data_IF_157054997543
#
_entry.id   IF_157054997543
#
_cell.length_a   1.000
_cell.length_b   1.000
_cell.length_c   1.000
_cell.angle_alpha   90.00
_cell.angle_beta   90.00
_cell.angle_gamma   90.00
#
_symmetry.space_group_name_H-M   'P 1'
#
loop_
_entity.id
_entity.type
_entity.pdbx_description
1 polymer ?
#
# COMPACT_ATOMS: atom_id res chain seq x y z
N UNK A 1 18.54 -10.26 7.60
CA UNK A 1 17.11 -9.68 7.84
C UNK A 1 15.72 -10.15 7.64
N UNK A 2 15.77 -10.96 9.23
CA UNK A 2 14.35 -11.34 8.79
C UNK A 2 13.41 -10.57 7.85
N UNK A 3 12.60 -10.97 7.44
CA UNK A 3 11.31 -10.53 6.98
C UNK A 3 9.84 -10.62 7.61
N UNK A 4 9.89 -9.33 8.19
CA UNK A 4 8.58 -8.67 9.29
C UNK A 4 7.39 -9.45 8.93
N UNK A 5 7.22 -10.48 9.70
CA UNK A 5 5.79 -11.18 9.24
C UNK A 5 4.72 -10.83 8.79
N UNK A 6 4.78 -10.15 7.85
CA UNK A 6 3.17 -9.23 7.44
C UNK A 6 1.89 -10.20 7.40
N UNK A 7 1.17 -10.07 8.85
CA UNK A 7 -0.17 -10.89 9.46
C UNK A 7 -1.28 -11.87 7.69
N UNK A 8 -1.35 -12.39 7.78
CA UNK A 8 -2.17 -12.98 6.78
C UNK A 8 -3.56 -11.99 6.53
N UNK A 9 -4.20 -12.03 7.58
CA UNK A 9 -5.84 -11.06 7.57
C UNK A 9 -5.54 -10.13 7.06
N UNK A 10 -4.51 -9.22 7.10
CA UNK A 10 -4.01 -8.42 6.05
C UNK A 10 -4.07 -8.04 4.55
N UNK A 11 -3.59 -9.28 4.32
CA UNK A 11 -3.33 -9.88 2.69
C UNK A 11 -5.02 -10.22 2.20
N UNK A 12 -5.72 -11.47 3.21
CA UNK A 12 -7.42 -11.46 2.71
C UNK A 12 -7.85 -10.27 2.29
N UNK A 13 -7.81 -9.23 3.50
CA UNK A 13 -9.14 -8.30 3.05
C UNK A 13 -8.30 -7.74 2.31
N UNK A 14 -7.11 -7.34 1.61
CA UNK A 14 -6.61 -6.77 0.03
C UNK A 14 -7.65 -7.20 -0.69
N UNK A 15 -6.51 -8.53 -0.82
CA UNK A 15 -7.60 -9.22 -1.64
C UNK A 15 -9.08 -9.50 -2.08
N UNK A 16 -9.71 -9.37 -0.95
CA UNK A 16 -11.10 -9.67 -1.20
C UNK A 16 -11.49 -8.32 -1.89
N UNK A 17 -10.98 -7.29 -1.07
CA UNK A 17 -11.97 -5.78 -1.35
C UNK A 17 -10.92 -4.90 -2.93
N UNK A 18 -9.93 -5.56 -3.32
CA UNK A 18 -9.31 -5.42 -4.57
C UNK A 18 -10.09 -5.79 -6.11
N UNK A 19 -10.59 -4.98 -6.72
CA UNK A 19 -9.81 -3.90 -6.85
C UNK A 19 -10.68 -2.89 -6.03
N UNK A 20 -11.96 -2.39 -5.56
CA UNK A 20 -12.53 -1.57 -5.09
C UNK A 20 -12.04 -0.85 -3.89
N UNK A 21 -11.65 0.46 -4.06
CA UNK A 21 -11.39 1.01 -2.92
C UNK A 21 -12.60 0.86 -1.83
N UNK A 22 -13.79 1.36 -2.38
CA UNK A 22 -15.04 1.65 -1.95
C UNK A 22 -15.52 0.69 -1.02
N UNK A 23 -14.79 -0.52 -1.48
CA UNK A 23 -15.07 -1.90 -0.40
C UNK A 23 -14.12 -1.80 0.81
N UNK A 24 -12.57 -1.72 0.27
CA UNK A 24 -12.27 -1.78 1.86
C UNK A 24 -12.24 -0.59 2.68
N UNK A 25 -12.39 0.41 2.14
CA UNK A 25 -12.98 1.21 2.95
C UNK A 25 -14.27 1.29 3.67
N UNK A 26 -15.65 0.64 3.33
CA UNK A 26 -16.49 -0.07 4.11
C UNK A 26 -16.21 -0.89 4.69
N UNK A 27 -15.42 -2.19 4.88
CA UNK A 27 -14.54 -2.78 5.34
C UNK A 27 -13.96 -2.14 6.36
N UNK A 28 -13.19 -1.15 6.46
CA UNK A 28 -12.58 -0.49 7.13
C UNK A 28 -13.64 0.19 8.38
N UNK A 29 -14.24 0.96 7.78
CA UNK A 29 -15.40 1.50 8.33
C UNK A 29 -15.91 0.59 9.69
N UNK A 30 -16.42 -0.29 9.40
CA UNK A 30 -17.00 -1.87 10.08
C UNK A 30 -16.03 -2.41 11.35
N UNK A 31 -14.72 -1.57 10.88
CA UNK A 31 -13.95 -2.56 12.09
C UNK A 31 -13.59 -1.49 13.22
N UNK A 32 -12.72 -2.57 14.46
CA UNK A 32 -13.02 -1.57 16.08
C UNK A 32 -11.26 -0.68 15.74
N UNK A 33 -11.34 0.42 16.50
CA UNK A 33 -10.11 1.20 16.22
C UNK A 33 -8.57 0.36 16.26
N UNK A 34 -8.39 -0.86 16.95
CA UNK A 34 -7.05 -1.44 16.68
C UNK A 34 -6.75 -2.45 15.72
N UNK A 35 -8.53 -2.75 15.13
CA UNK A 35 -7.91 -3.34 13.65
C UNK A 35 -7.36 -1.91 12.54
N UNK A 36 -7.91 -0.99 12.53
CA UNK A 36 -7.42 0.10 11.48
C UNK A 36 -5.64 0.57 11.69
N UNK A 37 -5.52 0.61 13.31
CA UNK A 37 -4.24 0.89 13.90
C UNK A 37 -3.54 -0.26 12.94
N UNK A 38 -3.53 -1.14 13.36
CA UNK A 38 -2.75 -2.39 12.95
C UNK A 38 -2.99 -2.55 11.33
N UNK A 39 -4.04 -2.41 10.59
CA UNK A 39 -4.18 -1.97 9.38
C UNK A 39 -2.76 -1.58 8.82
N UNK A 40 -2.97 -0.09 9.28
CA UNK A 40 -2.16 0.90 8.99
C UNK A 40 -0.14 0.35 9.50
N UNK A 41 -0.23 -0.31 10.23
CA UNK A 41 0.80 -0.67 10.94
C UNK A 41 1.61 -2.03 9.85
N UNK A 42 0.59 -2.91 9.45
CA UNK A 42 1.09 -4.00 8.32
C UNK A 42 1.23 -3.22 7.43
N UNK A 43 0.29 -2.43 6.33
CA UNK A 43 0.77 -1.89 4.74
C UNK A 43 1.93 -0.94 5.64
N UNK A 44 2.55 -0.47 6.03
CA UNK A 44 3.78 0.58 6.64
C UNK A 44 4.99 -0.44 6.59
N UNK A 45 4.54 -1.60 7.64
CA UNK A 45 5.67 -2.37 7.63
C UNK A 45 6.12 -3.23 5.80
N UNK A 46 4.74 -3.79 5.45
CA UNK A 46 5.20 -4.39 3.95
C UNK A 46 6.02 -2.95 2.94
N UNK A 47 5.74 -1.83 3.15
CA UNK A 47 6.19 -1.07 2.29
C UNK A 47 7.88 -1.23 2.37
N UNK A 48 8.07 -0.62 4.07
CA UNK A 48 9.31 -0.75 4.42
C UNK A 48 10.09 -1.77 3.81
N UNK A 49 9.48 -3.02 3.80
CA UNK A 49 10.30 -4.53 3.45
C UNK A 49 10.85 -4.24 2.10
N UNK A 50 10.21 -3.53 1.45
CA UNK A 50 10.43 -3.50 -0.30
C UNK A 50 12.10 -2.55 -0.53
N UNK A 51 12.17 -1.52 0.29
CA UNK A 51 12.86 -0.56 -0.63
C UNK A 51 13.43 0.28 1.00
N UNK A 52 14.88 0.75 1.21
CA UNK A 52 15.20 1.70 1.78
C UNK A 52 15.15 3.13 0.94
N UNK A 53 14.10 3.93 1.56
CA UNK A 53 13.55 5.03 0.88
C UNK A 53 14.11 6.18 0.66
N UNK A 54 15.22 6.51 1.51
CA UNK A 54 16.17 6.77 1.58
C UNK A 54 17.67 6.81 0.53
N UNK A 55 17.22 5.82 0.27
CA UNK A 55 18.69 5.00 -1.52
C UNK A 55 17.93 5.37 -2.31
N UNK A 56 16.49 5.33 -2.52
CA UNK A 56 15.91 5.32 -4.25
C UNK A 56 15.78 4.47 -4.22
N UNK A 57 15.22 4.03 -5.70
CA UNK A 57 14.92 2.56 -6.55
C UNK A 57 15.97 3.69 -7.54
N UNK A 58 16.04 2.51 -8.55
CA UNK A 58 17.47 3.07 -9.66
C UNK A 58 16.87 2.47 -10.71
N UNK A 59 15.79 3.02 -11.56
CA UNK A 59 14.97 3.05 -12.40
C UNK A 59 15.25 3.64 -13.83
N UNK A 60 15.68 3.04 -15.04
CA UNK A 60 16.63 3.37 -16.50
C UNK A 60 17.68 4.01 -16.01
N UNK A 61 18.56 3.82 -15.07
CA UNK A 61 19.80 5.11 -14.67
C UNK A 61 19.70 5.94 -13.47
N UNK A 62 18.27 6.28 -13.53
CA UNK A 62 17.98 7.12 -12.42
C UNK A 62 18.00 6.80 -11.29
N UNK A 63 18.38 7.30 -10.26
CA UNK A 63 17.99 6.55 -8.57
C UNK A 63 16.37 8.03 -8.32
N UNK A 64 15.49 7.32 -8.20
CA UNK A 64 14.07 8.01 -7.89
C UNK A 64 14.29 8.72 -6.33
N UNK A 65 13.58 9.57 -6.63
CA UNK A 65 13.25 10.18 -4.70
C UNK A 65 12.80 9.56 -3.60
N UNK A 66 12.77 9.83 -2.47
CA UNK A 66 12.27 9.41 -1.42
C UNK A 66 10.66 8.77 -1.69
N UNK A 67 10.08 10.29 -2.13
CA UNK A 67 8.38 10.11 -2.19
C UNK A 67 8.35 9.45 -3.77
N UNK A 68 8.85 9.11 -4.51
CA UNK A 68 8.56 8.52 -5.34
C UNK A 68 9.13 6.78 -5.64
N UNK A 69 10.47 6.39 -4.68
CA UNK A 69 9.91 4.43 -3.79
C UNK A 69 8.91 4.67 -2.82
N UNK A 70 8.50 5.63 -2.02
CA UNK A 70 7.33 5.38 -1.37
C UNK A 70 6.02 5.03 -2.08
N UNK A 71 5.71 5.57 -3.35
CA UNK A 71 4.66 5.73 -4.16
C UNK A 71 4.85 4.15 -4.60
N UNK A 72 5.86 4.50 -5.20
CA UNK A 72 6.25 2.67 -5.78
C UNK A 72 5.88 1.55 -5.04
N UNK A 73 6.46 1.73 -3.60
CA UNK A 73 6.70 0.48 -2.35
C UNK A 73 4.88 0.86 -2.15
N UNK A 74 4.33 1.43 -1.69
CA UNK A 74 2.77 1.61 -1.64
C UNK A 74 1.88 0.94 -2.86
N UNK A 75 2.02 1.61 -4.14
CA UNK A 75 1.40 0.68 -4.96
C UNK A 75 1.96 -1.08 -5.00
N UNK A 76 3.19 -1.47 -4.95
CA UNK A 76 3.51 -2.78 -5.07
C UNK A 76 2.37 -3.81 -3.95
N UNK A 77 2.26 -2.92 -2.65
CA UNK A 77 1.59 -3.79 -1.55
C UNK A 77 0.10 -4.03 -2.08
N UNK A 78 -0.14 -2.86 -2.98
CA UNK A 78 -1.46 -2.52 -3.25
C UNK A 78 -1.67 -3.73 -4.38
N UNK A 79 -0.75 -4.12 -4.88
CA UNK A 79 -1.31 -4.85 -5.99
C UNK A 79 -1.22 -6.71 -5.09
N UNK A 80 -1.55 -6.85 -3.64
CA UNK A 80 -1.79 -7.66 -2.95
C UNK A 80 -0.75 -8.47 -2.78
N UNK A 81 -0.77 -9.87 -1.93
CA UNK A 81 0.16 -10.73 -1.18
C UNK A 81 0.96 -11.04 -2.61
N UNK A 82 0.34 -11.95 -3.90
CA UNK A 82 0.71 -12.70 -5.14
C UNK A 82 1.67 -11.82 -5.46
N UNK A 83 1.56 -10.43 -5.47
CA UNK A 83 2.34 -9.44 -6.35
C UNK A 83 3.74 -8.80 -5.25
N UNK A 84 3.48 -8.51 -4.18
CA UNK A 84 4.64 -7.97 -3.02
C UNK A 84 5.55 -8.96 -2.34
N UNK A 85 5.30 -10.15 -2.60
CA UNK A 85 5.69 -11.72 -1.97
C UNK A 85 6.79 -11.54 -3.21
N UNK A 86 6.67 -12.03 -4.48
CA UNK A 86 7.71 -12.64 -4.91
C UNK A 86 8.75 -11.25 -5.29
N UNK A 87 8.75 -10.23 -4.74
CA UNK A 87 9.33 -8.86 -4.96
C UNK A 87 9.85 -8.37 -4.20
N UNK A 88 9.66 -8.67 -2.59
CA UNK A 88 10.31 -8.67 -1.35
C UNK A 88 11.73 -10.06 -1.24
N UNK A 89 11.04 -11.05 -2.08
CA UNK A 89 11.74 -12.35 -2.12
C UNK A 89 13.13 -11.89 -3.18
N UNK A 90 13.25 -11.07 -3.96
CA UNK A 90 14.02 -10.63 -4.36
C UNK A 90 13.82 -11.35 -6.25
N UNK A 91 12.66 -11.92 -6.27
CA UNK A 91 12.41 -12.85 -7.43
C UNK A 91 11.74 -11.96 -8.95
N UNK A 92 11.41 -10.67 -8.75
CA UNK A 92 11.40 -9.62 -9.22
C UNK A 92 11.81 -8.27 -9.01
N UNK A 93 12.76 -8.17 -9.58
CA UNK A 93 13.48 -6.65 -9.93
C UNK A 93 13.01 -5.65 -9.61
N UNK A 94 12.97 -4.67 -8.79
CA UNK A 94 12.25 -3.81 -8.25
C UNK A 94 12.16 -2.42 -9.17
N UNK A 95 13.25 -2.27 -10.49
CA UNK A 95 13.35 -1.80 -11.49
C UNK A 95 12.22 -2.62 -12.42
N UNK A 96 12.16 -3.38 -12.74
CA UNK A 96 11.15 -3.89 -13.47
C UNK A 96 9.81 -3.82 -13.12
N UNK A 97 9.40 -3.73 -11.91
CA UNK A 97 8.60 -3.57 -11.10
C UNK A 97 7.94 -1.81 -11.29
N UNK A 98 8.80 -1.26 -11.23
CA UNK A 98 8.37 0.32 -11.71
C UNK A 98 8.06 0.64 -13.11
N UNK A 99 8.89 -0.26 -14.30
CA UNK A 99 8.18 -0.04 -15.27
C UNK A 99 6.60 -0.52 -15.67
N UNK A 100 6.00 -1.49 -14.85
CA UNK A 100 4.92 -2.24 -14.58
C UNK A 100 4.09 -0.60 -13.89
N UNK A 101 4.45 0.09 -13.17
CA UNK A 101 3.66 1.01 -12.00
C UNK A 101 3.52 2.53 -13.16
N UNK A 102 4.54 2.56 -14.03
CA UNK A 102 4.82 3.41 -14.59
C UNK A 102 3.67 3.54 -16.03
N UNK A 103 3.16 2.39 -16.42
CA UNK A 103 2.21 1.98 -17.28
C UNK A 103 2.78 1.43 -18.45
N UNK A 104 4.38 1.42 -18.72
CA UNK A 104 5.02 0.64 -19.64
C UNK A 104 5.22 -1.03 -19.88
N UNK A 105 5.28 -1.15 -20.87
CA UNK A 105 5.52 -2.59 -20.71
C UNK A 105 6.20 -3.64 -20.20
N UNK A 106 5.98 -4.04 -19.53
CA UNK A 106 6.90 -5.05 -18.49
C UNK A 106 5.92 -6.46 -18.32
N UNK A 107 7.05 -7.42 -17.79
CA UNK A 107 6.50 -8.62 -17.64
C UNK A 107 5.69 -8.82 -16.81
N UNK A 108 5.72 -8.00 -15.69
CA UNK A 108 4.59 -7.46 -14.79
C UNK A 108 3.14 -7.04 -14.79
N UNK A 109 3.28 -6.53 -16.33
CA UNK A 109 2.22 -5.95 -16.80
C UNK A 109 0.66 -6.31 -16.70
N UNK A 110 0.50 -7.98 -17.14
CA UNK A 110 -0.95 -8.29 -17.21
C UNK A 110 -1.42 -9.30 -15.74
N UNK A 111 -0.30 -8.71 -14.65
CA UNK A 111 -0.75 -9.24 -13.42
C UNK A 111 -1.19 -7.74 -12.63
N UNK A 112 -0.71 -6.85 -12.90
CA UNK A 112 -1.24 -5.55 -12.69
C UNK A 112 -2.92 -5.70 -12.31
N UNK A 113 -3.85 -5.13 -11.45
CA UNK A 113 -5.13 -4.81 -11.32
C UNK A 113 -5.66 -3.38 -11.10
N UNK A 114 -5.57 -2.36 -11.53
CA UNK A 114 -5.69 -1.28 -10.96
C UNK A 114 -6.83 -1.11 -10.04
N UNK A 115 -6.48 0.14 -9.00
CA UNK A 115 -7.65 0.08 -7.95
C UNK A 115 -8.72 1.27 -8.99
N UNK A 116 -9.91 0.90 -8.15
CA UNK A 116 -11.11 2.08 -8.40
C UNK A 116 -10.65 2.48 -7.20
N UNK A 117 -10.05 4.21 -7.41
CA UNK A 117 -9.88 4.85 -6.61
C UNK A 117 -11.18 5.94 -5.97
N UNK A 118 -12.20 5.20 -6.80
CA UNK A 118 -13.64 5.70 -5.87
C UNK A 118 -14.22 5.53 -4.60
N UNK A 119 -14.43 6.61 -3.76
CA UNK A 119 -14.93 6.79 -2.23
C UNK A 119 -16.27 7.58 -2.28
N UNK A 120 -16.72 6.11 -1.70
CA UNK A 120 -18.35 6.71 -1.43
C UNK A 120 -18.35 8.11 -0.38
N UNK A 121 -17.32 8.06 0.65
CA UNK A 121 -17.69 9.06 2.11
C UNK A 121 -16.71 10.31 1.41
N UNK A 122 -17.66 11.71 1.18
CA UNK A 122 -16.66 12.85 0.35
C UNK A 122 -15.92 13.09 1.41
N UNK A 123 -15.75 12.81 2.73
CA UNK A 123 -14.53 12.88 3.86
C UNK A 123 -13.13 12.36 3.61
N UNK A 124 -13.03 10.95 2.71
CA UNK A 124 -12.31 10.26 2.13
C UNK A 124 -11.10 11.05 0.96
N UNK A 125 -11.97 11.66 0.79
CA UNK A 125 -11.20 12.10 -0.37
C UNK A 125 -10.10 13.04 0.08
N UNK A 126 -9.31 12.65 -1.04
CA UNK A 126 -7.45 13.09 -0.62
C UNK A 126 -6.83 11.86 0.07
N UNK A 127 -7.55 10.98 0.33
CA UNK A 127 -7.13 9.50 0.81
C UNK A 127 -7.35 8.11 -0.29
N UNK A 128 -6.81 8.72 -1.74
CA UNK A 128 -7.56 7.14 -2.44
C UNK A 128 -6.73 6.55 -3.14
N UNK A 129 -5.41 5.67 -2.02
CA UNK A 129 -5.11 4.62 -2.14
C UNK A 129 -5.45 3.30 -0.79
N UNK A 130 -5.36 2.61 -1.12
CA UNK A 130 -5.40 1.25 0.11
C UNK A 130 -4.67 1.54 1.08
N UNK A 131 -3.42 1.86 0.98
CA UNK A 131 -2.68 2.64 2.26
C UNK A 131 -3.25 3.68 3.10
N UNK A 132 -3.64 5.07 2.24
CA UNK A 132 -4.10 5.94 2.59
C UNK A 132 -5.63 5.93 2.85
N UNK A 133 -6.64 5.13 2.61
CA UNK A 133 -7.75 5.18 2.99
C UNK A 133 -7.93 4.98 4.49
N UNK A 134 -7.42 4.59 5.23
CA UNK A 134 -7.16 3.78 6.34
C UNK A 134 -6.91 5.08 7.55
N UNK A 135 -6.49 6.04 6.66
CA UNK A 135 -6.24 7.48 7.53
C UNK A 135 -7.26 7.94 7.72
N UNK A 136 -8.22 8.36 6.23
CA UNK A 136 -9.58 9.12 6.42
C UNK A 136 -10.75 8.37 6.99
N UNK A 137 -10.44 6.96 6.81
CA UNK A 137 -11.58 6.14 7.60
C UNK A 137 -11.55 6.39 9.25
N UNK A 138 -10.28 6.53 9.55
CA UNK A 138 -9.60 6.86 11.42
C UNK A 138 -10.14 7.78 12.06
N UNK A 139 -9.81 8.83 10.88
CA UNK A 139 -10.29 10.34 11.20
C UNK A 139 -11.49 10.16 11.15
N UNK A 140 -12.53 9.95 10.26
CA UNK A 140 -13.95 10.37 10.75
C UNK A 140 -15.09 9.18 11.91
N UNK A 141 -13.74 8.12 11.79
CA UNK A 141 -14.36 7.55 13.09
C UNK A 141 -14.24 8.11 14.28
N UNK A 142 -12.92 8.42 14.53
CA UNK A 142 -12.45 9.11 16.07
C UNK A 142 -12.36 10.58 16.09
N UNK A 143 -12.66 10.89 15.01
CA UNK A 143 -12.70 12.59 14.96
C UNK A 143 -11.06 13.22 15.64
N UNK A 144 -10.04 12.06 14.48
CA UNK A 144 -8.39 12.02 15.26
C UNK A 144 -7.92 12.24 13.87
N UNK A 145 -6.41 12.11 13.88
CA UNK A 145 -5.43 11.63 13.29
C UNK A 145 -4.82 10.13 13.62
N UNK A 146 -4.82 9.30 12.42
CA UNK A 146 -3.88 8.16 12.92
C UNK A 146 -2.64 8.74 12.78
N UNK A 147 -1.66 9.71 12.07
CA UNK A 147 -0.78 10.23 12.34
C UNK A 147 -0.23 10.39 13.43
N UNK A 148 -1.38 11.83 14.01
CA UNK A 148 -0.86 11.74 15.72
C UNK A 148 -0.97 10.70 16.53
N UNK A 149 -1.56 9.47 16.60
CA UNK A 149 -1.80 8.44 17.08
C UNK A 149 -0.57 7.80 17.30
N UNK A 150 -0.19 6.98 15.76
CA UNK A 150 0.90 6.15 15.60
C UNK A 150 1.92 6.88 14.50
N UNK A 151 3.00 7.58 15.71
CA UNK A 151 3.85 8.80 14.48
C UNK A 151 5.07 8.23 13.82
N UNK A 152 5.11 8.30 12.43
CA UNK A 152 6.04 7.60 11.85
C UNK A 152 5.43 6.00 11.01
N UNK A 153 4.17 6.05 10.97
CA UNK A 153 3.10 4.72 10.22
C UNK A 153 2.41 5.60 9.19
N UNK A 154 3.27 5.58 7.96
CA UNK A 154 2.69 6.25 6.93
C UNK A 154 3.14 7.77 6.80
#
# INVERSE_FOLDING_TARGET
>A
MELEEIPEWFWEVLDATRPRLSALASWLESQPREVLEAYALAYGAAMCSLADFSQGVRVDGVVWSEDDTEDLCAWVVGQGRGFWHPTVAGQRDLAEVAQAYLGRVSPFSVEVTPWDTGVSNPEHRGYQSPGAIVQGVYRTCFAQSLHDRLPGVL
#
